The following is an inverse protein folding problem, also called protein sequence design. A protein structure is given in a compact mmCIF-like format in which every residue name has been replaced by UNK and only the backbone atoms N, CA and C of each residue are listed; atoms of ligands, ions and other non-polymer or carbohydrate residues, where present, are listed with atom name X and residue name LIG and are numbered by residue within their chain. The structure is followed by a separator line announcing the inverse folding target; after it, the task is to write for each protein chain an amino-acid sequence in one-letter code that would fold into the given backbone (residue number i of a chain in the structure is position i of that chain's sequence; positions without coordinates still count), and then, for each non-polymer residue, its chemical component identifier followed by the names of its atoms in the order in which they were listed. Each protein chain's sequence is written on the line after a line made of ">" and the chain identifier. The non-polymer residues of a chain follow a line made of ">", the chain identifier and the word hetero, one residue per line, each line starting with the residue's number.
data_IF_679441057184
#
_entry.id   IF_679441057184
#
_cell.length_a   1.000
_cell.length_b   1.000
_cell.length_c   1.000
_cell.angle_alpha   90.00
_cell.angle_beta   90.00
_cell.angle_gamma   90.00
#
_symmetry.space_group_name_H-M   'P 1'
#
loop_
_entity.id
_entity.type
_entity.pdbx_description
1 polymer ?
#
# COMPACT_ATOMS: atom_id res chain seq x y z
N UNK A 1 1.03 -23.14 -35.96
CA UNK A 1 0.68 -24.61 -35.10
C UNK A 1 1.49 -24.24 -33.69
N UNK A 2 1.77 -23.08 -32.70
CA UNK A 2 2.29 -22.82 -32.12
C UNK A 2 1.59 -21.69 -31.15
N UNK A 3 0.28 -21.58 -31.35
CA UNK A 3 -0.83 -20.49 -30.32
C UNK A 3 -1.44 -21.18 -28.80
N UNK A 4 -1.54 -22.98 -28.98
CA UNK A 4 -2.81 -23.57 -28.21
C UNK A 4 -2.01 -23.76 -27.18
N UNK A 5 -0.80 -24.11 -27.18
CA UNK A 5 -0.14 -24.48 -26.18
C UNK A 5 0.43 -23.71 -25.01
N UNK A 6 0.19 -22.20 -25.24
CA UNK A 6 0.19 -21.82 -23.91
C UNK A 6 -0.82 -21.23 -23.27
N UNK A 7 -1.76 -21.53 -24.12
CA UNK A 7 -2.95 -21.10 -23.25
C UNK A 7 -3.43 -22.32 -22.28
N UNK A 8 -2.90 -23.42 -21.85
CA UNK A 8 -3.34 -24.01 -21.37
C UNK A 8 -2.27 -24.44 -20.38
N UNK A 9 -0.98 -24.19 -20.01
CA UNK A 9 -0.45 -23.87 -18.85
C UNK A 9 -0.65 -23.03 -17.53
N UNK A 10 -1.24 -23.71 -16.24
CA UNK A 10 -1.35 -22.76 -15.36
C UNK A 10 -0.31 -21.74 -14.94
N UNK A 11 -0.57 -20.65 -14.68
CA UNK A 11 -0.11 -19.12 -14.25
C UNK A 11 0.38 -19.31 -12.84
N UNK A 12 1.88 -19.39 -12.48
CA UNK A 12 1.89 -19.65 -10.76
C UNK A 12 2.67 -18.11 -10.73
N UNK A 13 1.94 -17.73 -9.86
CA UNK A 13 1.95 -16.13 -9.23
C UNK A 13 3.24 -16.27 -7.85
N UNK A 14 4.03 -15.62 -7.53
CA UNK A 14 5.16 -15.56 -6.21
C UNK A 14 4.60 -14.40 -5.46
N UNK A 15 3.40 -14.62 -4.38
CA UNK A 15 3.21 -13.48 -3.36
C UNK A 15 1.82 -13.24 -3.63
N UNK A 16 0.97 -13.54 -2.08
CA UNK A 16 -0.29 -12.93 -2.33
C UNK A 16 -0.83 -11.74 -1.45
N UNK A 17 0.15 -10.97 -1.69
CA UNK A 17 -0.44 -9.42 -1.91
C UNK A 17 -0.73 -8.82 -2.56
N UNK A 18 -1.52 -7.28 -2.33
CA UNK A 18 -2.74 -6.78 -3.11
C UNK A 18 -2.16 -7.26 -5.00
N UNK A 19 -0.55 -6.87 -5.03
CA UNK A 19 -0.48 -6.83 -6.69
C UNK A 19 -0.61 -8.32 -7.36
N UNK A 20 0.07 -9.51 -6.27
CA UNK A 20 -0.03 -10.46 -6.84
C UNK A 20 -1.76 -10.92 -6.93
N UNK A 21 -2.31 -10.80 -5.91
CA UNK A 21 -3.92 -11.17 -6.20
C UNK A 21 -4.71 -10.28 -7.06
N UNK A 22 -4.42 -9.24 -7.24
CA UNK A 22 -4.73 -8.63 -8.97
C UNK A 22 -4.39 -9.01 -9.66
N UNK A 23 -2.91 -9.30 -9.95
CA UNK A 23 -3.13 -9.71 -11.36
C UNK A 23 -3.68 -11.12 -11.77
N UNK A 24 -3.55 -12.23 -10.21
CA UNK A 24 -4.03 -13.39 -10.36
C UNK A 24 -6.20 -13.22 -10.37
N UNK A 25 -6.26 -12.49 -10.10
CA UNK A 25 -7.75 -12.36 -10.12
C UNK A 25 -7.98 -12.16 -11.62
N UNK A 26 -7.43 -10.96 -12.63
CA UNK A 26 -7.36 -10.10 -13.72
C UNK A 26 -7.33 -11.87 -14.81
N UNK A 27 -6.41 -12.19 -14.33
CA UNK A 27 -5.85 -13.47 -15.08
C UNK A 27 -6.89 -14.52 -15.50
N UNK A 28 -7.38 -14.68 -14.05
CA UNK A 28 -8.28 -16.06 -13.91
C UNK A 28 -9.61 -15.48 -14.56
N UNK A 29 -10.54 -14.12 -14.45
CA UNK A 29 -11.14 -13.49 -15.18
C UNK A 29 -10.96 -13.72 -16.50
N UNK A 30 -9.68 -13.78 -17.44
CA UNK A 30 -9.73 -14.08 -18.74
C UNK A 30 -9.52 -15.78 -18.56
N UNK A 31 -9.92 -16.72 -18.16
CA UNK A 31 -10.35 -17.72 -17.92
C UNK A 31 -8.84 -18.81 -18.08
N UNK A 32 -7.70 -17.83 -17.59
CA UNK A 32 -6.81 -18.49 -17.17
C UNK A 32 -6.99 -19.56 -15.76
N UNK A 33 -6.10 -20.85 -15.67
CA UNK A 33 -5.55 -21.42 -14.57
C UNK A 33 -4.72 -20.82 -13.94
N UNK A 34 -4.54 -20.35 -12.62
CA UNK A 34 -3.93 -19.46 -11.50
C UNK A 34 -3.44 -19.89 -10.29
N UNK A 35 -2.48 -19.95 -10.28
CA UNK A 35 -2.09 -20.72 -8.68
C UNK A 35 -1.08 -19.46 -8.39
N UNK A 36 -1.73 -18.98 -7.02
CA UNK A 36 -0.86 -18.21 -6.40
C UNK A 36 0.24 -18.44 -5.06
N UNK A 37 1.44 -18.55 -5.05
CA UNK A 37 2.01 -19.17 -3.65
C UNK A 37 2.68 -17.74 -2.55
N UNK A 38 2.15 -18.07 -1.18
CA UNK A 38 2.93 -17.00 -0.38
C UNK A 38 3.98 -18.15 0.34
N UNK A 39 4.86 -17.56 1.09
CA UNK A 39 5.31 -18.18 1.92
C UNK A 39 5.03 -18.01 3.73
N UNK A 40 4.12 -16.76 3.99
CA UNK A 40 3.15 -17.02 4.72
C UNK A 40 2.04 -17.33 4.87
N UNK A 41 0.65 -16.96 6.13
CA UNK A 41 0.13 -17.35 6.47
C UNK A 41 -1.15 -17.29 5.88
N UNK A 42 -0.83 -16.07 5.68
CA UNK A 42 -2.39 -15.48 4.83
C UNK A 42 -2.34 -13.84 4.27
N UNK A 43 -2.97 -13.36 2.99
CA UNK A 43 -2.85 -12.41 2.80
C UNK A 43 -2.64 -11.21 3.72
N UNK A 44 -2.25 -10.06 3.54
CA UNK A 44 -1.97 -9.19 4.78
C UNK A 44 -1.41 -9.42 5.99
N UNK A 45 -0.75 -11.06 6.17
CA UNK A 45 -0.21 -11.29 7.40
C UNK A 45 1.56 -10.52 7.61
N UNK A 46 1.47 -9.60 7.04
CA UNK A 46 3.08 -8.79 7.15
C UNK A 46 2.68 -7.73 7.94
N UNK A 47 1.30 -7.28 7.54
CA UNK A 47 0.32 -5.75 8.31
C UNK A 47 -0.41 -6.49 9.66
N UNK A 48 -0.32 -5.37 10.53
CA UNK A 48 -1.01 -5.61 11.94
C UNK A 48 -1.65 -4.67 12.29
N UNK A 49 -3.01 -4.54 11.18
CA UNK A 49 -3.93 -3.19 11.56
C UNK A 49 -3.19 -1.71 10.55
N UNK A 50 -2.44 -1.69 10.04
CA UNK A 50 -2.08 0.13 9.82
C UNK A 50 -2.71 0.34 8.87
N UNK A 51 -2.83 1.65 9.04
CA UNK A 51 -3.56 2.09 8.12
C UNK A 51 -2.82 2.40 6.83
N UNK A 52 -3.16 2.27 5.58
CA UNK A 52 -2.28 3.26 4.50
C UNK A 52 -3.68 4.55 3.59
N UNK A 53 -2.85 5.11 3.25
CA UNK A 53 -3.50 5.96 2.32
C UNK A 53 -3.39 5.91 1.18
N UNK A 54 -4.69 5.58 0.43
CA UNK A 54 -4.74 5.80 -1.22
C UNK A 54 -5.02 6.84 -1.74
N UNK A 55 -4.17 7.45 -2.17
CA UNK A 55 -4.07 8.68 -3.01
C UNK A 55 -4.99 8.76 -4.10
N UNK A 56 -6.40 9.59 -4.05
CA UNK A 56 -7.16 9.82 -5.57
C UNK A 56 -7.33 11.07 -5.87
N UNK A 57 -6.22 12.01 -5.17
CA UNK A 57 -6.12 13.41 -5.86
C UNK A 57 -4.75 13.51 -7.33
N UNK A 58 -4.51 12.27 -7.19
CA UNK A 58 -3.47 12.24 -8.55
C UNK A 58 -3.94 11.75 -9.26
N UNK A 59 -4.99 10.84 -9.87
CA UNK A 59 -5.71 10.65 -10.62
C UNK A 59 -6.71 11.33 -11.52
N UNK A 60 -6.94 11.03 -12.74
CA UNK A 60 -7.83 11.19 -13.60
C UNK A 60 -9.24 11.11 -12.87
N UNK A 61 -9.18 10.23 -12.96
CA UNK A 61 -10.86 9.28 -12.58
C UNK A 61 -10.35 8.89 -11.04
N UNK A 62 -11.72 8.84 -10.51
CA UNK A 62 -11.94 8.03 -9.01
C UNK A 62 -11.52 7.15 -8.86
N UNK A 63 -10.44 6.95 -7.92
CA UNK A 63 -9.75 5.39 -8.01
C UNK A 63 -10.57 4.36 -7.31
N UNK A 64 -11.81 4.18 -7.14
CA UNK A 64 -12.84 2.89 -6.82
C UNK A 64 -13.55 3.25 -8.08
N UNK A 65 -13.62 3.99 -8.78
CA UNK A 65 -14.31 3.63 -10.02
C UNK A 65 -13.45 2.66 -11.08
N UNK A 66 -12.34 3.44 -11.09
CA UNK A 66 -11.53 2.97 -11.90
C UNK A 66 -10.81 1.20 -11.20
N UNK A 67 -11.36 1.38 -9.79
CA UNK A 67 -11.03 -0.39 -9.71
C UNK A 67 -12.26 -1.33 -10.20
N UNK A 68 -13.63 -0.61 -10.15
CA UNK A 68 -14.39 -1.29 -10.79
C UNK A 68 -14.43 -1.57 -12.59
N UNK A 69 -14.22 -0.63 -12.94
CA UNK A 69 -13.40 -0.65 -14.57
C UNK A 69 -12.43 -1.68 -14.61
N UNK A 70 -11.42 -1.81 -13.74
CA UNK A 70 -10.48 -3.12 -13.92
C UNK A 70 -11.12 -4.67 -13.18
N UNK A 71 -12.88 -4.40 -12.59
CA UNK A 71 -13.74 -5.39 -12.31
C UNK A 71 -13.25 -6.27 -11.12
N UNK A 72 -12.49 -5.01 -10.32
CA UNK A 72 -12.67 -5.17 -8.32
C UNK A 72 -13.84 -4.36 -7.62
N UNK A 73 -14.49 -5.20 -7.23
CA UNK A 73 -15.48 -4.22 -6.35
C UNK A 73 -14.89 -3.99 -5.04
N UNK A 74 -14.46 -2.29 -4.74
CA UNK A 74 -14.01 -1.93 -3.90
C UNK A 74 -15.45 -2.10 -2.25
N UNK A 75 -16.61 -2.17 -2.73
CA UNK A 75 -17.00 -2.64 -1.25
C UNK A 75 -16.56 -3.95 -0.66
N UNK A 76 -15.89 -4.59 -0.80
CA UNK A 76 -15.50 -5.69 0.06
C UNK A 76 -14.62 -5.60 1.15
N UNK A 77 -14.22 -4.19 0.78
CA UNK A 77 -13.43 -3.82 2.12
C UNK A 77 -13.35 -2.46 2.67
N UNK A 78 -13.20 -2.00 4.06
CA UNK A 78 -13.41 -1.06 4.21
C UNK A 78 -12.50 0.34 3.96
N UNK A 79 -13.37 1.54 3.86
CA UNK A 79 -12.58 2.78 3.01
C UNK A 79 -12.87 3.91 3.88
N UNK A 80 -12.47 4.82 4.25
CA UNK A 80 -12.77 6.14 4.91
C UNK A 80 -12.64 6.97 3.90
N UNK A 81 -13.28 7.85 3.79
CA UNK A 81 -12.93 9.12 2.65
C UNK A 81 -12.60 10.09 3.56
N UNK A 82 -11.53 11.13 3.03
CA UNK A 82 -11.00 12.41 3.16
C UNK A 82 -11.30 13.83 1.83
N UNK A 83 -11.52 14.23 2.26
CA UNK A 83 -11.53 15.43 1.38
C UNK A 83 -10.66 16.42 1.74
N UNK A 84 -10.60 16.90 2.93
CA UNK A 84 -9.59 17.64 3.56
C UNK A 84 -8.38 17.30 4.20
N UNK A 85 -7.21 17.52 4.19
CA UNK A 85 -5.92 17.14 4.78
C UNK A 85 -5.41 18.11 5.55
N UNK A 86 -4.57 18.08 5.96
CA UNK A 86 -3.70 18.74 6.99
C UNK A 86 -2.44 18.46 6.29
N UNK A 87 -1.65 19.33 5.55
CA UNK A 87 -0.41 19.48 5.43
C UNK A 87 0.41 20.33 5.55
N UNK A 88 1.23 19.67 6.65
CA UNK A 88 1.86 20.65 8.06
C UNK A 88 3.33 20.97 6.92
N UNK A 89 3.65 21.99 7.14
CA UNK A 89 4.97 22.80 6.38
C UNK A 89 6.04 22.62 7.28
N UNK A 90 7.49 22.68 6.56
CA UNK A 90 8.43 22.69 7.64
C UNK A 90 8.92 23.86 8.73
N UNK A 91 8.04 25.13 8.31
CA UNK A 91 8.04 25.81 9.52
C UNK A 91 6.23 25.53 10.44
N UNK A 92 6.00 24.70 10.31
CA UNK A 92 5.02 24.43 11.44
C UNK A 92 3.88 25.10 11.07
N UNK A 93 3.74 25.71 9.91
CA UNK A 93 2.32 26.04 9.15
C UNK A 93 1.32 24.86 8.77
N UNK A 94 0.42 25.04 8.96
CA UNK A 94 -0.62 24.06 8.74
C UNK A 94 -1.95 24.79 7.48
N UNK A 95 -1.72 24.17 6.31
CA UNK A 95 -2.48 24.62 5.83
C UNK A 95 -3.26 23.20 4.88
N UNK A 96 -4.83 23.88 4.47
CA UNK A 96 -6.02 22.83 4.69
C UNK A 96 -6.24 22.48 2.96
N UNK A 97 -5.74 21.78 2.16
CA UNK A 97 -6.16 22.20 1.24
C UNK A 97 -7.43 21.15 0.79
N UNK A 98 -8.25 21.98 -0.14
CA UNK A 98 -9.87 21.23 -0.38
C UNK A 98 -9.98 20.74 -1.63
N UNK A 99 -9.98 19.51 -2.27
CA UNK A 99 -10.50 19.07 -3.04
C UNK A 99 -12.10 19.00 -3.64
N UNK A 100 -12.63 19.36 -4.82
CA UNK A 100 -13.78 18.84 -5.34
C UNK A 100 -14.11 17.82 -5.02
N UNK A 101 -13.27 16.49 -4.50
CA UNK A 101 -13.48 14.63 -4.68
C UNK A 101 -13.16 14.40 -3.36
N UNK A 102 -13.03 13.58 -3.68
CA UNK A 102 -12.51 12.60 -1.80
C UNK A 102 -11.08 12.63 -2.51
N UNK A 103 -10.03 13.19 -1.32
CA UNK A 103 -8.51 13.13 -1.78
C UNK A 103 -8.01 12.38 -1.29
N UNK A 104 -8.17 11.41 -0.53
CA UNK A 104 -7.83 9.66 -0.04
C UNK A 104 -8.66 9.10 0.71
N UNK A 105 -8.60 8.14 0.40
CA UNK A 105 -9.11 6.94 1.18
C UNK A 105 -8.27 5.91 1.72
N UNK A 106 -8.64 5.95 3.26
CA UNK A 106 -7.82 5.14 4.35
C UNK A 106 -8.32 4.05 4.41
N UNK A 107 -7.53 2.73 4.01
CA UNK A 107 -7.55 1.39 4.46
C UNK A 107 -6.91 1.10 5.49
N UNK A 108 -7.27 -0.13 5.92
CA UNK A 108 -6.74 -0.95 6.87
C UNK A 108 -5.67 -1.97 6.24
N UNK A 109 -4.91 -2.35 6.34
CA UNK A 109 -4.08 -3.70 6.13
C UNK A 109 -3.91 -4.94 6.87
N UNK A 110 -3.82 -6.10 6.61
CA UNK A 110 -3.68 -7.06 7.42
C UNK A 110 -4.45 -8.18 7.31
N UNK A 111 -5.01 -9.64 8.52
CA UNK A 111 -5.72 -10.21 7.98
C UNK A 111 -6.91 -10.30 8.55
N UNK A 112 -7.89 -9.08 9.12
CA UNK A 112 -9.16 -9.37 9.73
C UNK A 112 -9.78 -8.77 8.19
N UNK A 113 -10.92 -9.05 8.83
CA UNK A 113 -12.35 -9.48 7.31
C UNK A 113 -12.21 -8.06 6.42
N UNK A 114 -12.38 -7.00 7.35
CA UNK A 114 -12.70 -5.73 6.35
C UNK A 114 -11.51 -5.40 6.11
N UNK A 115 -10.42 -5.60 6.03
CA UNK A 115 -9.15 -5.30 5.30
C UNK A 115 -9.02 -5.24 4.09
N UNK A 116 -8.38 -4.34 3.10
CA UNK A 116 -8.20 -4.51 1.64
C UNK A 116 -7.84 -5.45 1.17
N UNK A 117 -6.55 -6.41 2.25
CA UNK A 117 -6.21 -7.53 1.59
C UNK A 117 -6.76 -8.28 1.59
N UNK A 118 -7.61 -8.83 2.74
CA UNK A 118 -8.98 -9.76 2.64
C UNK A 118 -9.71 -9.71 1.85
N UNK A 119 -10.05 -8.30 1.22
CA UNK A 119 -11.19 -7.77 0.01
C UNK A 119 -10.78 -8.50 -1.65
N UNK A 120 -9.32 -8.22 -1.62
CA UNK A 120 -8.66 -8.82 -2.67
C UNK A 120 -8.42 -10.35 -2.56
N UNK A 121 -8.35 -10.72 -1.47
CA UNK A 121 -8.01 -12.06 -1.27
C UNK A 121 -9.61 -13.00 -1.80
N UNK A 122 -10.29 -12.55 -1.08
CA UNK A 122 -12.22 -13.09 -1.66
C UNK A 122 -12.79 -13.03 -2.76
N UNK A 123 -12.01 -11.77 -4.09
CA UNK A 123 -12.33 -11.32 -4.96
C UNK A 123 -11.33 -12.02 -5.98
N UNK A 124 -10.10 -12.97 -5.79
CA UNK A 124 -9.13 -14.01 -6.55
C UNK A 124 -10.09 -15.18 -6.42
N UNK A 125 -10.53 -15.85 -4.86
CA UNK A 125 -11.54 -16.78 -4.49
C UNK A 125 -12.47 -17.11 -5.55
N UNK A 126 -13.04 -15.92 -5.50
CA UNK A 126 -14.08 -15.71 -6.08
C UNK A 126 -14.19 -15.74 -7.65
N UNK A 127 -13.41 -15.55 -8.34
CA UNK A 127 -12.68 -15.76 -9.92
C UNK A 127 -11.79 -16.89 -10.44
N UNK A 128 -11.29 -17.97 -9.15
CA UNK A 128 -11.25 -19.08 -9.38
C UNK A 128 -9.73 -19.29 -9.10
N UNK A 129 -9.15 -18.59 -8.63
CA UNK A 129 -7.72 -18.53 -8.10
C UNK A 129 -7.41 -19.56 -6.90
N UNK A 130 -6.70 -20.14 -7.00
CA UNK A 130 -5.68 -21.47 -6.40
C UNK A 130 -4.95 -20.34 -5.61
N UNK A 131 -4.73 -20.13 -3.78
CA UNK A 131 -3.97 -19.69 -3.34
C UNK A 131 -3.50 -20.33 -2.35
N UNK A 132 -2.29 -20.79 -2.27
CA UNK A 132 -1.17 -21.50 -1.51
C UNK A 132 -0.40 -20.77 -0.57
N UNK A 133 -0.80 -21.01 1.03
CA UNK A 133 0.11 -20.15 1.83
C UNK A 133 0.85 -21.41 2.72
N UNK A 134 1.92 -20.63 3.16
CA UNK A 134 3.30 -21.66 3.70
C UNK A 134 3.84 -22.27 2.43
N UNK A 135 3.59 -22.00 0.83
CA UNK A 135 4.04 -22.35 -0.01
C UNK A 135 5.51 -21.89 -0.79
N UNK A 136 6.15 -22.42 -0.43
CA UNK A 136 7.33 -21.90 -0.83
C UNK A 136 7.88 -22.31 -2.51
N UNK A 137 8.17 -21.46 -3.23
CA UNK A 137 8.33 -21.76 -5.15
C UNK A 137 9.91 -20.98 -5.26
N UNK A 138 10.39 -21.55 -6.29
CA UNK A 138 11.78 -20.57 -7.16
C UNK A 138 10.87 -19.99 -8.13
N UNK A 139 11.90 -18.78 -8.17
CA UNK A 139 11.31 -17.83 -8.91
C UNK A 139 11.29 -18.56 -10.63
N UNK A 140 12.15 -19.20 -10.76
CA UNK A 140 12.34 -19.74 -12.36
C UNK A 140 10.90 -20.62 -12.73
N UNK A 141 10.29 -21.23 -11.31
CA UNK A 141 8.97 -21.36 -11.57
C UNK A 141 7.78 -20.83 -11.92
N UNK A 142 7.77 -19.31 -11.67
CA UNK A 142 6.63 -18.74 -11.71
C UNK A 142 6.58 -17.98 -12.82
N UNK A 143 5.67 -17.41 -13.45
CA UNK A 143 5.47 -16.33 -14.21
C UNK A 143 5.31 -14.86 -13.97
N UNK A 144 4.78 -14.68 -12.69
CA UNK A 144 4.64 -13.54 -11.93
C UNK A 144 5.67 -13.37 -11.07
N UNK A 145 6.38 -12.41 -10.55
CA UNK A 145 6.80 -12.15 -9.45
C UNK A 145 6.45 -11.20 -8.56
N UNK A 146 5.96 -11.08 -7.72
CA UNK A 146 4.78 -10.18 -6.70
C UNK A 146 5.14 -10.10 -4.84
N UNK A 147 6.51 -10.24 -4.65
CA UNK A 147 7.11 -10.81 -3.38
C UNK A 147 7.30 -9.12 -2.79
N UNK A 148 7.47 -7.88 -3.57
CA UNK A 148 7.16 -7.25 -2.94
C UNK A 148 8.86 -7.15 -2.86
N UNK A 149 9.24 -5.30 -2.36
CA UNK A 149 10.78 -4.92 -3.05
C UNK A 149 11.71 -5.61 -2.11
N UNK A 150 13.21 -6.36 -2.78
CA UNK A 150 13.91 -7.23 -2.07
C UNK A 150 15.33 -5.87 -1.14
N UNK A 151 15.10 -4.73 -1.68
CA UNK A 151 15.74 -4.05 -0.98
C UNK A 151 15.21 -2.80 0.27
N UNK A 152 15.88 -2.12 0.69
CA UNK A 152 15.28 -1.15 1.55
C UNK A 152 15.94 0.23 1.40
N UNK A 153 15.82 0.85 0.67
CA UNK A 153 15.60 2.57 0.61
C UNK A 153 14.75 3.33 1.61
N UNK A 154 13.31 2.94 2.12
CA UNK A 154 12.98 3.76 3.13
C UNK A 154 12.32 2.59 3.88
N UNK A 155 12.09 3.18 5.42
CA UNK A 155 12.02 2.57 6.75
C UNK A 155 10.68 3.33 7.09
N UNK A 156 9.37 2.73 7.36
CA UNK A 156 8.33 3.31 7.72
C UNK A 156 8.23 2.85 9.23
N UNK A 157 8.25 3.66 10.22
CA UNK A 157 8.40 3.27 11.79
C UNK A 157 6.86 4.29 11.99
N UNK A 158 6.01 3.14 13.15
CA UNK A 158 5.00 4.22 13.74
C UNK A 158 4.25 3.48 14.82
N UNK A 159 3.34 4.31 15.30
CA UNK A 159 2.53 3.78 16.72
C UNK A 159 1.04 3.72 16.56
N UNK A 160 0.40 2.61 16.95
CA UNK A 160 -1.22 2.62 16.55
C UNK A 160 -1.66 2.90 18.20
N UNK A 161 -2.84 3.64 18.44
CA UNK A 161 -2.63 4.01 19.33
C UNK A 161 -4.28 4.21 19.42
N UNK A 162 -5.19 3.87 20.83
CA UNK A 162 -7.06 4.59 20.59
C UNK A 162 -7.08 6.14 20.79
N UNK A 163 -7.96 6.52 20.65
CA UNK A 163 -8.05 7.96 21.05
C UNK A 163 -9.50 8.59 20.54
N UNK A 164 -10.15 9.46 21.46
CA UNK A 164 -11.38 9.83 21.06
C UNK A 164 -11.21 11.31 20.02
N UNK A 165 -10.19 11.57 19.68
CA UNK A 165 -10.31 12.55 18.40
C UNK A 165 -11.18 11.92 17.24
N UNK A 166 -11.87 13.06 16.42
CA UNK A 166 -12.40 12.67 15.18
C UNK A 166 -11.37 12.13 14.43
N UNK A 167 -11.98 11.71 13.49
CA UNK A 167 -11.39 10.99 12.03
C UNK A 167 -10.50 11.84 11.60
N UNK A 168 -8.74 12.07 11.22
CA UNK A 168 -8.41 13.07 10.81
C UNK A 168 -7.28 12.50 9.89
N UNK A 169 -6.67 13.31 9.17
CA UNK A 169 -5.64 13.12 7.99
C UNK A 169 -4.78 14.14 8.29
N UNK A 170 -3.52 14.02 8.50
CA UNK A 170 -2.24 15.02 8.33
C UNK A 170 -1.06 14.74 7.84
N UNK A 171 -0.51 15.36 6.93
CA UNK A 171 1.07 14.97 6.59
C UNK A 171 1.90 15.81 6.98
N UNK A 172 2.97 15.91 7.24
CA UNK A 172 4.05 16.38 7.80
C UNK A 172 5.13 16.40 7.46
N UNK A 173 5.65 17.24 5.87
CA UNK A 173 6.91 17.30 5.17
C UNK A 173 8.14 18.13 6.29
N UNK A 174 8.86 17.48 7.23
CA UNK A 174 9.98 18.08 7.88
C UNK A 174 10.97 17.15 8.17
N UNK A 175 12.31 17.66 7.75
CA UNK A 175 13.46 16.79 7.25
C UNK A 175 13.94 16.34 8.95
N UNK A 176 13.52 17.56 9.94
CA UNK A 176 13.77 17.16 11.49
C UNK A 176 13.05 15.79 11.61
N UNK A 177 12.08 15.18 11.31
CA UNK A 177 11.00 14.23 12.39
C UNK A 177 11.29 13.61 11.14
N UNK A 178 10.98 13.49 10.09
CA UNK A 178 11.21 12.18 9.10
C UNK A 178 12.55 12.69 7.89
N UNK A 179 13.72 12.34 8.03
CA UNK A 179 14.40 12.90 7.24
C UNK A 179 14.79 12.27 6.00
N UNK A 180 14.41 12.72 5.13
CA UNK A 180 14.26 12.45 3.22
C UNK A 180 12.88 12.08 2.53
N UNK A 181 11.68 12.10 4.02
CA UNK A 181 10.50 11.86 3.26
C UNK A 181 10.04 12.53 4.45
N UNK A 182 8.49 11.82 4.82
CA UNK A 182 7.46 12.38 5.98
C UNK A 182 7.19 11.52 6.92
N UNK A 183 6.38 12.22 8.00
CA UNK A 183 5.47 11.66 8.78
C UNK A 183 4.11 11.67 8.40
N UNK A 184 3.38 11.36 9.40
CA UNK A 184 1.44 11.17 9.16
C UNK A 184 1.00 11.19 10.48
N UNK A 185 -0.13 11.50 10.55
CA UNK A 185 -1.04 11.17 11.85
C UNK A 185 -2.57 10.31 10.75
N UNK A 186 -2.72 9.49 11.20
CA UNK A 186 -3.96 9.05 10.32
C UNK A 186 -5.23 8.27 11.76
N UNK A 187 -6.66 9.03 11.64
CA UNK A 187 -7.57 8.42 12.57
C UNK A 187 -8.54 8.21 12.22
N UNK A 188 -9.35 6.98 12.13
CA UNK A 188 -10.58 6.71 11.47
C UNK A 188 -10.90 5.66 12.67
N UNK A 189 -12.28 6.00 13.16
CA UNK A 189 -13.60 5.67 14.10
C UNK A 189 -12.21 5.43 15.67
N UNK A 190 -11.82 5.75 16.17
CA UNK A 190 -11.37 6.29 17.35
C UNK A 190 -9.62 5.30 17.55
N UNK A 191 -9.06 4.59 16.09
CA UNK A 191 -7.92 4.09 16.21
C UNK A 191 -7.30 5.30 15.15
N UNK A 192 -6.13 5.45 15.62
CA UNK A 192 -4.87 5.87 15.46
C UNK A 192 -4.06 6.25 15.10
N UNK A 193 -2.78 5.86 13.76
CA UNK A 193 -1.59 5.64 13.47
C UNK A 193 -0.81 6.58 13.20
N UNK A 194 0.27 7.20 14.03
CA UNK A 194 1.17 8.15 13.86
C UNK A 194 2.51 7.59 13.03
N UNK A 195 2.96 8.15 11.92
CA UNK A 195 4.29 6.93 11.55
C UNK A 195 5.32 8.27 10.94
N UNK A 196 6.52 7.64 11.25
CA UNK A 196 7.60 8.57 10.28
C UNK A 196 8.17 7.61 9.14
N UNK A 197 8.24 8.37 8.12
CA UNK A 197 9.15 7.45 7.17
C UNK A 197 9.98 8.08 7.06
N UNK A 198 11.46 7.21 6.83
CA UNK A 198 12.57 8.11 6.45
C UNK A 198 13.48 7.18 5.55
N UNK A 199 14.11 7.96 4.71
CA UNK A 199 14.81 7.62 3.45
C UNK A 199 16.55 7.60 4.19
N UNK A 200 16.49 8.44 5.14
CA UNK A 200 18.21 8.64 5.65
C UNK A 200 18.14 8.49 7.14
N UNK A 201 18.62 8.39 7.60
CA UNK A 201 18.89 7.79 9.04
C UNK A 201 18.16 6.68 9.78
N UNK A 202 17.74 5.75 9.19
CA UNK A 202 16.34 4.58 8.97
C UNK A 202 17.22 3.92 10.85
N UNK A 203 18.55 3.83 10.67
CA UNK A 203 18.77 3.26 12.15
C UNK A 203 18.20 3.44 13.72
N UNK A 204 17.37 5.38 13.27
CA UNK A 204 16.82 5.84 14.44
C UNK A 204 15.42 6.41 14.20
N UNK A 205 14.91 5.25 13.74
CA UNK A 205 13.81 5.35 13.37
C UNK A 205 12.90 5.78 14.63
N UNK A 206 13.36 4.90 15.85
CA UNK A 206 12.70 4.86 17.14
C UNK A 206 12.75 6.47 17.50
N UNK A 207 13.58 6.97 17.48
CA UNK A 207 13.93 8.32 17.69
C UNK A 207 13.54 9.32 17.00
N UNK A 208 13.30 9.30 15.99
CA UNK A 208 12.43 10.03 14.63
C UNK A 208 10.82 10.02 15.16
N UNK A 209 10.32 8.90 15.39
CA UNK A 209 9.33 8.49 16.10
C UNK A 209 8.60 8.89 17.08
N UNK A 210 9.34 9.09 18.14
CA UNK A 210 9.30 9.49 19.67
C UNK A 210 9.02 10.76 19.28
N UNK A 211 9.93 11.59 18.56
CA UNK A 211 9.67 13.17 18.29
C UNK A 211 8.84 13.32 17.37
N UNK A 212 8.26 12.73 16.91
CA UNK A 212 6.77 12.98 15.47
C UNK A 212 6.10 13.08 16.48
N UNK A 213 5.54 11.80 17.66
CA UNK A 213 4.50 11.57 18.35
C UNK A 213 4.71 13.07 19.15
N UNK A 214 5.58 13.09 19.88
CA UNK A 214 5.61 14.62 20.48
C UNK A 214 5.15 15.82 20.24
N UNK A 215 5.45 16.10 18.65
CA UNK A 215 5.07 16.94 17.81
C UNK A 215 3.52 16.92 17.70
N UNK A 216 3.30 16.16 17.26
CA UNK A 216 1.44 15.86 17.52
C UNK A 216 0.72 16.01 18.30
N UNK A 217 1.39 15.55 19.64
CA UNK A 217 1.06 15.66 20.96
C UNK A 217 0.52 17.07 21.16
N UNK A 218 1.78 18.07 20.44
CA UNK A 218 1.89 19.54 21.09
C UNK A 218 0.54 20.02 20.36
N UNK A 219 0.57 19.80 19.05
CA UNK A 219 -0.30 20.61 18.06
C UNK A 219 -1.67 20.06 17.64
N UNK A 220 -1.62 19.04 18.49
CA UNK A 220 -3.09 18.52 18.60
C UNK A 220 -3.90 17.41 20.15
N UNK A 221 -3.74 19.14 21.06
CA UNK A 221 -4.21 18.59 22.14
C UNK A 221 -5.09 17.68 22.83
N UNK A 222 -5.79 17.75 21.75
CA UNK A 222 -6.89 16.84 21.98
C UNK A 222 -6.82 15.23 21.49
N UNK A 223 -5.65 15.12 21.22
CA UNK A 223 -5.62 13.60 20.45
C UNK A 223 -5.28 12.52 21.37
N UNK A 224 -5.65 12.82 23.03
CA UNK A 224 -5.74 12.01 23.99
C UNK A 224 -5.43 10.36 23.94
N UNK A 225 -4.21 10.32 23.09
CA UNK A 225 -3.18 9.31 22.68
C UNK A 225 -2.94 8.03 23.77
N UNK A 226 -3.52 7.17 23.40
CA UNK A 226 -3.64 5.64 24.39
C UNK A 226 -3.27 4.44 23.29
N UNK A 227 -1.60 4.47 23.70
CA UNK A 227 -0.75 3.58 22.60
C UNK A 227 -1.25 2.17 22.88
N UNK A 228 -1.47 1.51 21.66
CA UNK A 228 -1.72 0.28 21.23
C UNK A 228 -0.15 -1.12 20.81
N UNK A 229 0.12 -0.54 20.08
CA UNK A 229 1.40 -1.15 19.71
C UNK A 229 2.23 -0.51 18.42
N UNK A 230 3.58 -0.70 18.69
CA UNK A 230 4.41 -0.14 17.32
C UNK A 230 4.25 -1.05 16.27
N UNK A 231 4.50 -0.43 14.88
CA UNK A 231 4.44 -1.09 13.57
C UNK A 231 5.39 -0.82 12.79
N UNK A 232 5.70 -1.33 11.41
CA UNK A 232 6.99 -0.85 10.57
C UNK A 232 6.77 -1.65 9.22
N UNK A 233 7.04 -1.18 8.01
CA UNK A 233 8.04 -1.40 7.42
C UNK A 233 8.76 -1.00 6.50
N UNK A 234 9.33 -1.48 5.60
CA UNK A 234 10.03 -1.53 4.81
C UNK A 234 9.75 -1.32 3.20
N UNK A 235 10.20 -0.67 2.47
CA UNK A 235 10.35 0.04 1.11
C UNK A 235 11.16 0.45 0.26
N UNK A 236 11.34 -0.04 -1.03
CA UNK A 236 12.32 -0.16 -2.06
C UNK A 236 11.94 0.63 -3.40
N UNK A 237 12.51 1.98 -3.32
CA UNK A 237 12.12 2.85 -4.48
C UNK A 237 13.25 3.00 -5.73
N UNK A 238 13.47 1.94 -6.18
CA UNK A 238 14.51 1.56 -7.47
C UNK A 238 14.00 2.02 -8.29
N UNK A 239 15.04 3.75 -8.67
CA UNK A 239 14.17 4.15 -10.03
C UNK A 239 14.37 3.56 -11.42
N UNK A 240 15.41 2.40 -11.29
CA UNK A 240 14.88 1.40 -12.63
C UNK A 240 14.82 0.48 -12.90
N UNK A 241 13.54 -0.32 -11.83
CA UNK A 241 12.91 -1.49 -11.46
C UNK A 241 12.60 -2.10 -12.89
N UNK A 242 12.85 -3.29 -13.28
CA UNK A 242 12.87 -4.10 -14.45
C UNK A 242 11.40 -4.63 -13.96
N UNK A 243 10.61 -4.28 -15.03
CA UNK A 243 9.22 -4.79 -14.95
C UNK A 243 9.45 -6.48 -15.95
N UNK A 244 10.60 -6.74 -16.82
CA UNK A 244 10.49 -7.78 -16.93
C UNK A 244 12.07 -9.18 -16.58
N UNK A 245 12.13 -9.66 -16.31
CA UNK A 245 13.45 -10.87 -16.38
C UNK A 245 13.21 -12.13 -16.74
N UNK A 246 14.23 -12.25 -17.43
CA UNK A 246 13.91 -13.85 -18.18
C UNK A 246 12.58 -14.78 -18.55
N UNK A 247 11.62 -13.35 -18.90
CA UNK A 247 10.76 -14.03 -20.01
C UNK A 247 9.66 -13.44 -18.26
N UNK A 248 9.78 -13.48 -17.30
CA UNK A 248 9.15 -13.21 -16.36
C UNK A 248 8.03 -11.84 -15.98
N UNK A 249 7.15 -11.63 -15.60
CA UNK A 249 6.84 -10.28 -14.90
C UNK A 249 7.55 -10.05 -13.65
N UNK A 250 7.94 -8.95 -13.45
CA UNK A 250 8.37 -8.62 -11.92
C UNK A 250 7.35 -7.35 -11.56
N UNK A 251 6.16 -7.17 -10.44
CA UNK A 251 5.93 -6.67 -9.83
C UNK A 251 6.51 -6.20 -8.22
N UNK A 252 7.18 -5.55 -8.40
CA UNK A 252 7.91 -4.89 -7.00
C UNK A 252 6.91 -3.81 -5.90
N UNK A 253 6.52 -3.08 -6.72
CA UNK A 253 5.17 -2.00 -5.37
C UNK A 253 4.06 -2.32 -6.47
N UNK A 254 2.54 -1.76 -5.77
CA UNK A 254 1.93 -1.32 -6.51
C UNK A 254 1.92 -0.41 -7.46
N UNK A 255 1.48 -0.43 -8.35
CA UNK A 255 1.67 0.42 -9.44
C UNK A 255 1.42 1.92 -8.90
N UNK A 256 2.53 3.27 -8.50
CA UNK A 256 1.78 4.54 -8.14
C UNK A 256 1.65 5.28 -9.36
N UNK A 257 0.25 5.78 -9.04
CA UNK A 257 0.33 6.92 -10.29
C UNK A 257 1.16 7.74 -10.29
N UNK A 258 2.08 7.98 -10.26
CA UNK A 258 3.24 8.46 -10.16
C UNK A 258 4.35 7.91 -10.83
N UNK A 259 4.14 6.25 -11.44
CA UNK A 259 5.07 5.70 -12.03
C UNK A 259 4.56 5.93 -13.64
N UNK A 260 3.66 6.12 -13.73
CA UNK A 260 2.39 6.24 -15.34
C UNK A 260 2.80 7.77 -15.75
N UNK A 261 3.39 8.74 -15.09
CA UNK A 261 3.54 9.86 -15.65
C UNK A 261 5.12 9.65 -16.13
N UNK A 262 5.94 9.53 -15.54
CA UNK A 262 7.25 9.18 -16.00
C UNK A 262 7.15 8.19 -17.62
N UNK A 263 6.22 7.18 -17.73
CA UNK A 263 6.11 6.58 -18.78
C UNK A 263 5.49 7.16 -20.03
N UNK A 264 5.06 8.60 -19.97
CA UNK A 264 4.35 9.25 -20.91
C UNK A 264 5.52 10.36 -21.45
N UNK A 265 6.57 10.28 -20.67
CA UNK A 265 7.38 11.33 -21.45
C UNK A 265 7.98 10.95 -22.94
N UNK A 266 7.65 11.73 -23.89
CA UNK A 266 8.05 11.35 -25.32
C UNK A 266 9.33 11.19 -25.23
N UNK A 267 10.22 10.64 -26.04
CA UNK A 267 11.57 10.54 -26.38
C UNK A 267 11.50 11.32 -27.56
N UNK A 268 12.03 12.30 -26.86
CA UNK A 268 11.84 13.65 -27.89
C UNK A 268 13.34 14.26 -28.05
N UNK A 269 14.02 14.11 -28.56
CA UNK A 269 15.44 15.05 -29.24
C UNK A 269 16.82 14.13 -28.63
#
# INVERSE_FOLDING_TARGET
>A
MADSDVATKPIHIMGAGLSGLAAATILAKAGREVHVHDIRTDSGARFDGDFQALENWSMDADFFQQLNDWGFDASQFRATEFQVVDLIHPDDVITQPKSDRVAYRIVERGTAEHTIDQGMKRQAIAAGVSIHYKSRVKEEDCTIIACGPKGTSAVAYGEIFKTSHPNHIAFQLNDKLAPGAYSYLIIVDGVGLICTCLWRKQSKSERFLNETIAWYEKHYPNLDRAPIKRVGGKGDFTINQRYKQDGRCLLYTSPSPRDRQKSRMPSSA
#
